data_IF_130846479660
#
_entry.id   IF_130846479660
#
_cell.length_a   1.000
_cell.length_b   1.000
_cell.length_c   1.000
_cell.angle_alpha   90.00
_cell.angle_beta   90.00
_cell.angle_gamma   90.00
#
_symmetry.space_group_name_H-M   'P 1'
#
loop_
_entity.id
_entity.type
_entity.pdbx_description
1 polymer ?
#
# COMPACT_ATOMS: atom_id res chain seq x y z
N UNK A 1 -49.31 11.09 -12.46
CA UNK A 1 -48.33 9.72 -11.37
C UNK A 1 -47.88 8.58 -12.13
N UNK A 2 -47.22 8.77 -12.61
CA UNK A 2 -46.59 7.95 -13.73
C UNK A 2 -45.03 7.02 -12.52
N UNK A 3 -45.55 6.37 -12.27
CA UNK A 3 -44.14 5.45 -11.85
C UNK A 3 -43.52 4.52 -12.34
N UNK A 4 -42.24 5.05 -13.75
CA UNK A 4 -41.50 4.26 -14.38
C UNK A 4 -40.40 3.76 -13.62
N UNK A 5 -40.79 2.38 -13.31
CA UNK A 5 -40.39 1.49 -12.50
C UNK A 5 -38.96 0.69 -13.39
N UNK A 6 -37.96 1.60 -13.49
CA UNK A 6 -36.70 1.23 -13.89
C UNK A 6 -36.49 -0.23 -13.46
N UNK A 7 -37.23 -1.19 -14.43
CA UNK A 7 -36.81 -2.76 -14.68
C UNK A 7 -35.47 -2.98 -15.36
N UNK A 8 -34.01 -3.00 -14.49
CA UNK A 8 -32.93 -3.33 -15.22
C UNK A 8 -33.29 -4.87 -16.01
N UNK A 9 -32.60 -4.85 -17.28
CA UNK A 9 -33.19 -6.21 -17.82
C UNK A 9 -32.45 -7.06 -17.35
N UNK A 10 -33.32 -8.74 -17.09
CA UNK A 10 -32.97 -9.93 -16.10
C UNK A 10 -31.34 -9.94 -16.97
N UNK A 11 -30.88 -10.09 -17.96
CA UNK A 11 -29.62 -10.03 -18.52
C UNK A 11 -28.29 -9.23 -17.98
N UNK A 12 -28.73 -8.25 -18.06
CA UNK A 12 -27.80 -6.97 -17.11
C UNK A 12 -26.92 -7.40 -15.67
N UNK A 13 -28.54 -7.70 -14.95
CA UNK A 13 -28.23 -8.52 -13.23
C UNK A 13 -27.69 -9.84 -13.78
N UNK A 14 -27.89 -10.54 -14.49
CA UNK A 14 -27.48 -11.74 -14.63
C UNK A 14 -25.70 -12.12 -14.96
N UNK A 15 -25.22 -11.35 -15.79
CA UNK A 15 -24.21 -10.68 -15.97
C UNK A 15 -23.22 -10.16 -15.02
N UNK A 16 -24.06 -9.25 -14.48
CA UNK A 16 -23.46 -9.43 -12.58
C UNK A 16 -22.53 -10.27 -11.87
N UNK A 17 -23.78 -11.30 -12.10
CA UNK A 17 -23.41 -12.45 -10.96
C UNK A 17 -22.79 -13.42 -11.80
N UNK A 18 -22.24 -13.16 -13.36
CA UNK A 18 -21.06 -14.06 -13.59
C UNK A 18 -19.45 -13.89 -13.18
N UNK A 19 -19.26 -14.94 -12.57
CA UNK A 19 -17.77 -14.92 -11.89
C UNK A 19 -16.76 -14.04 -13.01
N UNK A 20 -15.97 -13.09 -12.62
CA UNK A 20 -14.51 -13.19 -13.80
C UNK A 20 -14.33 -13.70 -14.42
N UNK A 21 -13.98 -13.89 -15.72
CA UNK A 21 -13.32 -15.09 -16.53
C UNK A 21 -12.61 -14.03 -17.09
N UNK A 22 -11.15 -14.47 -17.27
CA UNK A 22 -9.78 -14.13 -17.60
C UNK A 22 -8.46 -14.46 -17.33
N UNK A 23 -7.37 -13.86 -17.97
CA UNK A 23 -5.99 -14.96 -17.61
C UNK A 23 -5.86 -14.95 -16.15
N UNK A 24 -5.34 -15.92 -15.45
CA UNK A 24 -4.89 -16.16 -14.19
C UNK A 24 -3.66 -15.65 -13.77
N UNK A 25 -3.50 -14.66 -12.64
CA UNK A 25 -2.00 -14.18 -12.26
C UNK A 25 -1.41 -15.55 -11.93
N UNK A 26 -0.36 -15.51 -12.32
CA UNK A 26 0.40 -17.43 -12.03
C UNK A 26 0.88 -17.22 -10.26
N UNK A 27 0.80 -16.58 -9.44
CA UNK A 27 1.34 -16.22 -8.48
C UNK A 27 0.32 -16.50 -7.14
N UNK A 28 -1.09 -15.94 -7.65
CA UNK A 28 -2.20 -15.99 -6.77
C UNK A 28 -3.53 -16.76 -7.44
N UNK A 29 -3.53 -16.45 -8.50
CA UNK A 29 -5.15 -17.48 -9.03
C UNK A 29 -5.90 -16.56 -9.46
N UNK A 30 -5.71 -15.08 -9.25
CA UNK A 30 -6.98 -14.06 -8.94
C UNK A 30 -6.74 -13.85 -10.70
N UNK A 31 -8.11 -13.80 -11.03
CA UNK A 31 -8.20 -13.38 -12.39
C UNK A 31 -7.95 -12.08 -12.91
N UNK A 32 -6.89 -11.31 -13.66
CA UNK A 32 -6.49 -10.37 -14.00
C UNK A 32 -7.71 -9.44 -14.75
N UNK A 33 -7.02 -8.23 -14.07
CA UNK A 33 -8.40 -7.02 -14.38
C UNK A 33 -7.38 -5.58 -15.27
N UNK A 34 -7.92 -5.48 -16.30
CA UNK A 34 -6.92 -4.57 -17.25
C UNK A 34 -5.52 -4.50 -16.75
N UNK A 35 -4.57 -5.66 -17.94
CA UNK A 35 -3.78 -6.65 -17.55
C UNK A 35 -3.36 -6.21 -15.89
N UNK A 36 -3.91 -6.53 -15.09
CA UNK A 36 -3.31 -6.03 -13.41
C UNK A 36 -3.85 -7.13 -12.65
N UNK A 37 -3.25 -8.03 -11.58
CA UNK A 37 -3.75 -8.44 -10.40
C UNK A 37 -4.52 -7.92 -9.51
N UNK A 38 -5.78 -8.52 -9.18
CA UNK A 38 -6.57 -6.82 -8.49
C UNK A 38 -6.24 -7.50 -6.79
N UNK A 39 -5.70 -8.47 -6.47
CA UNK A 39 -5.47 -9.23 -5.57
C UNK A 39 -3.97 -8.62 -4.69
N UNK A 40 -4.16 -7.48 -3.94
CA UNK A 40 -3.37 -6.93 -3.21
C UNK A 40 -2.11 -7.93 -2.34
N UNK A 41 -2.54 -8.97 -2.02
CA UNK A 41 -2.45 -10.10 -1.33
C UNK A 41 -1.07 -10.69 -1.99
N UNK A 42 -1.67 -10.70 -3.34
CA UNK A 42 -0.31 -11.10 -4.52
C UNK A 42 1.09 -11.08 -4.41
N UNK A 43 1.53 -12.15 -4.71
CA UNK A 43 2.97 -11.87 -3.96
C UNK A 43 4.01 -11.12 -4.61
N UNK A 44 3.67 -10.85 -5.78
CA UNK A 44 4.08 -10.00 -6.61
C UNK A 44 4.10 -8.22 -6.18
N UNK A 45 2.50 -8.65 -5.84
CA UNK A 45 2.06 -6.85 -5.19
C UNK A 45 2.58 -6.89 -3.81
N UNK A 46 2.93 -7.96 -2.94
CA UNK A 46 3.57 -7.59 -1.76
C UNK A 46 5.47 -7.35 -1.84
N UNK A 47 5.56 -7.76 -2.37
CA UNK A 47 7.09 -7.49 -3.20
C UNK A 47 7.55 -6.30 -3.85
N UNK A 48 6.03 -5.84 -4.34
CA UNK A 48 6.30 -4.35 -5.18
C UNK A 48 6.37 -3.48 -4.11
N UNK A 49 5.62 -3.56 -3.07
CA UNK A 49 5.34 -2.77 -2.27
C UNK A 49 6.56 -2.41 -1.09
N UNK A 50 6.80 -3.79 -0.83
CA UNK A 50 7.99 -3.90 0.59
C UNK A 50 9.66 -3.01 -0.17
N UNK A 51 9.59 -3.61 -2.07
CA UNK A 51 11.06 -2.55 -2.03
C UNK A 51 10.75 -1.58 -2.30
N UNK A 52 9.68 -0.94 -3.01
CA UNK A 52 9.19 0.42 -2.52
C UNK A 52 9.18 1.02 -1.34
N UNK A 53 8.95 0.50 -0.19
CA UNK A 53 9.19 0.64 1.13
C UNK A 53 10.36 1.17 1.56
N UNK A 54 11.30 -0.08 1.11
CA UNK A 54 12.97 0.19 1.49
C UNK A 54 13.37 0.87 0.48
N UNK A 55 12.72 1.74 -0.58
CA UNK A 55 13.68 2.66 -1.19
C UNK A 55 14.24 3.91 -1.14
N UNK A 56 15.01 4.12 -1.40
CA UNK A 56 16.18 5.47 -1.05
C UNK A 56 14.95 7.15 -0.70
N UNK A 57 13.83 6.34 -1.92
CA UNK A 57 12.83 7.61 -1.44
C UNK A 57 11.73 7.43 -0.60
N UNK A 58 11.53 6.40 0.00
CA UNK A 58 10.93 6.16 1.02
C UNK A 58 11.69 6.21 2.53
N UNK A 59 11.83 4.95 2.79
CA UNK A 59 12.28 4.52 4.28
C UNK A 59 13.96 4.13 4.18
N UNK A 60 13.94 3.76 2.86
CA UNK A 60 15.91 4.11 3.17
C UNK A 60 16.27 2.43 4.08
N UNK A 61 15.96 1.47 3.51
CA UNK A 61 16.21 0.50 4.14
C UNK A 61 17.19 -1.10 2.98
N UNK A 62 18.67 -0.24 2.32
CA UNK A 62 18.90 -0.94 1.57
C UNK A 62 19.37 -2.69 1.82
N UNK A 63 19.26 -2.64 3.12
CA UNK A 63 19.25 -4.34 3.38
C UNK A 63 18.47 -5.31 2.90
N UNK A 64 17.39 -4.65 3.02
CA UNK A 64 16.05 -5.37 2.91
C UNK A 64 15.60 -4.96 0.98
N UNK A 65 16.14 -6.10 0.40
CA UNK A 65 16.13 -6.12 -0.85
C UNK A 65 15.18 -7.03 -1.61
N UNK A 66 15.04 -6.65 -3.04
CA UNK A 66 14.03 -7.76 -3.78
C UNK A 66 14.34 -9.41 -3.62
N UNK A 67 15.76 -9.53 -3.38
CA UNK A 67 15.44 -11.09 -3.57
C UNK A 67 14.47 -11.38 -1.93
N UNK A 68 15.12 -11.14 -0.75
CA UNK A 68 14.23 -10.40 0.66
C UNK A 68 12.87 -10.64 0.39
N UNK A 69 12.44 -9.40 -0.04
CA UNK A 69 11.10 -9.30 -0.11
C UNK A 69 10.03 -9.88 -1.19
N UNK A 70 10.67 -10.68 -2.09
CA UNK A 70 10.30 -11.76 -2.35
C UNK A 70 9.76 -13.12 -2.05
N UNK A 71 10.69 -13.70 -0.80
CA UNK A 71 10.98 -14.52 0.15
C UNK A 71 9.60 -13.99 1.44
N UNK A 72 9.74 -12.89 1.84
CA UNK A 72 8.57 -12.50 2.65
C UNK A 72 7.08 -12.99 2.27
N UNK A 73 7.07 -12.04 0.89
CA UNK A 73 5.95 -12.28 0.05
C UNK A 73 5.13 -13.79 -0.05
N UNK A 74 6.59 -14.75 -0.73
CA UNK A 74 5.64 -15.88 -0.78
C UNK A 74 5.69 -16.59 0.46
N UNK A 75 6.44 -16.33 1.72
CA UNK A 75 5.79 -16.97 2.66
C UNK A 75 4.94 -16.52 3.79
N UNK A 76 3.90 -15.57 2.95
CA UNK A 76 2.85 -14.77 3.69
C UNK A 76 3.42 -14.09 5.21
N UNK A 77 4.51 -13.50 5.07
CA UNK A 77 4.70 -13.28 6.17
C UNK A 77 4.83 -11.84 6.89
N UNK A 78 4.52 -11.01 5.68
CA UNK A 78 3.97 -9.94 5.67
C UNK A 78 3.11 -9.18 4.37
N UNK A 79 1.79 -8.53 4.80
CA UNK A 79 1.08 -8.02 3.95
C UNK A 79 1.36 -6.36 3.86
N UNK A 80 1.20 -5.75 5.34
CA UNK A 80 1.12 -4.40 5.51
C UNK A 80 2.03 -3.92 5.91
N UNK A 81 3.16 -2.64 5.90
CA UNK A 81 4.25 -2.36 6.50
C UNK A 81 4.19 -2.08 7.97
N UNK A 82 3.02 -2.67 8.91
CA UNK A 82 3.46 -2.72 10.01
C UNK A 82 3.65 -4.26 10.50
N UNK A 83 3.44 -5.03 9.90
CA UNK A 83 3.80 -6.55 10.15
C UNK A 83 5.47 -6.63 9.54
N UNK A 84 5.59 -5.59 8.82
CA UNK A 84 7.22 -6.19 8.70
C UNK A 84 7.96 -5.71 9.87
N UNK A 85 7.82 -4.65 10.28
CA UNK A 85 7.91 -4.38 11.86
C UNK A 85 8.01 -4.60 12.70
N UNK A 86 6.83 -5.76 12.62
CA UNK A 86 6.43 -7.26 14.05
C UNK A 86 7.18 -8.81 13.72
N UNK A 87 8.32 -8.64 12.74
CA UNK A 87 8.50 -10.15 12.34
C UNK A 87 9.43 -10.35 13.31
N UNK A 88 9.16 -11.89 13.73
CA UNK A 88 10.06 -12.30 14.76
C UNK A 88 11.05 -13.24 14.06
N UNK A 89 12.34 -13.31 15.06
CA UNK A 89 13.52 -13.95 14.57
C UNK A 89 13.38 -15.35 13.87
N UNK A 90 12.25 -15.89 14.17
CA UNK A 90 11.85 -17.26 13.74
C UNK A 90 11.20 -17.16 12.36
N UNK A 91 10.73 -15.98 11.95
CA UNK A 91 10.57 -15.47 10.84
C UNK A 91 11.68 -15.23 10.00
N UNK A 92 12.31 -14.36 10.56
CA UNK A 92 13.79 -14.46 9.68
C UNK A 92 14.48 -15.19 9.46
N UNK A 93 14.59 -16.05 10.20
CA UNK A 93 15.09 -17.46 9.89
C UNK A 93 14.47 -18.42 9.21
N UNK A 94 13.21 -18.21 8.15
CA UNK A 94 12.50 -18.65 6.87
C UNK A 94 13.43 -18.00 5.93
N UNK A 95 13.75 -16.99 5.90
CA UNK A 95 14.61 -16.16 4.87
C UNK A 95 15.79 -17.06 4.37
N UNK A 96 16.32 -17.51 3.12
CA UNK A 96 17.28 -18.33 2.53
C UNK A 96 18.00 -17.41 2.07
N UNK A 97 19.18 -17.04 2.30
CA UNK A 97 20.27 -16.37 1.75
C UNK A 97 20.54 -14.98 2.80
N UNK A 98 20.07 -14.76 3.61
CA UNK A 98 20.38 -13.63 4.38
C UNK A 98 20.72 -14.37 5.44
N UNK A 99 22.42 -13.66 5.91
CA UNK A 99 23.66 -13.26 6.54
C UNK A 99 23.08 -13.06 8.34
N UNK A 100 23.70 -13.73 9.57
CA UNK A 100 23.64 -12.59 10.52
C UNK A 100 23.64 -11.57 10.73
N UNK A 101 24.59 -11.09 9.97
CA UNK A 101 24.87 -10.06 9.48
C UNK A 101 24.14 -8.62 9.13
N UNK A 102 23.81 -9.12 7.61
CA UNK A 102 22.52 -8.78 6.74
C UNK A 102 21.75 -8.17 7.54
N UNK A 103 21.07 -9.54 8.28
CA UNK A 103 19.95 -9.51 9.35
C UNK A 103 19.60 -8.15 10.63
N UNK A 104 21.11 -8.27 10.96
CA UNK A 104 21.52 -7.12 12.10
C UNK A 104 21.10 -5.85 11.27
N UNK A 105 21.99 -5.59 10.05
CA UNK A 105 21.58 -4.22 9.37
C UNK A 105 20.62 -4.11 8.99
N UNK A 106 19.71 -5.23 8.54
CA UNK A 106 18.68 -4.84 8.65
C UNK A 106 17.73 -4.16 9.69
N UNK A 107 17.52 -4.65 10.29
CA UNK A 107 17.31 -4.59 11.30
C UNK A 107 17.53 -3.02 12.17
N UNK A 108 18.71 -2.71 12.21
CA UNK A 108 19.30 -1.41 12.42
C UNK A 108 18.37 -0.27 11.59
N UNK A 109 18.37 -0.43 10.41
CA UNK A 109 17.91 0.29 9.69
C UNK A 109 16.60 0.54 9.77
N UNK A 110 15.99 -0.44 9.67
CA UNK A 110 14.37 -0.78 10.23
C UNK A 110 14.44 0.43 11.56
N UNK A 111 14.87 -0.18 12.00
CA UNK A 111 14.80 0.87 13.62
C UNK A 111 14.95 2.48 13.35
N UNK A 112 16.07 2.78 12.85
CA UNK A 112 16.29 4.26 12.14
C UNK A 112 15.21 4.92 10.94
N UNK A 113 14.25 3.87 10.64
CA UNK A 113 13.69 4.40 9.32
C UNK A 113 12.56 5.06 10.09
N UNK A 114 11.97 4.49 11.44
CA UNK A 114 10.74 5.21 12.07
C UNK A 114 10.78 6.56 12.02
N UNK A 115 11.69 7.29 11.94
CA UNK A 115 11.10 9.07 11.76
C UNK A 115 11.73 9.16 10.62
N UNK A 116 11.09 8.92 9.01
CA UNK A 116 11.21 9.28 8.17
C UNK A 116 10.01 10.98 8.01
N UNK A 117 10.43 11.73 6.76
CA UNK A 117 9.60 12.54 6.55
C UNK A 117 8.07 12.38 5.58
N UNK A 118 7.82 13.23 6.19
CA UNK A 118 6.00 12.48 6.41
C UNK A 118 5.59 12.45 4.24
N UNK A 119 6.43 13.41 3.97
CA UNK A 119 6.09 12.88 2.05
C UNK A 119 6.79 11.63 1.76
N UNK A 120 8.04 10.79 2.29
CA UNK A 120 8.63 9.41 2.36
C UNK A 120 7.70 8.38 2.62
N UNK A 121 7.42 8.56 4.05
CA UNK A 121 5.93 7.73 4.48
C UNK A 121 5.21 7.27 3.76
N UNK A 122 4.57 8.73 3.09
CA UNK A 122 3.34 8.91 2.32
C UNK A 122 3.63 7.69 1.13
N UNK A 123 4.77 8.10 0.34
CA UNK A 123 5.18 7.43 -0.49
C UNK A 123 5.25 5.64 -0.64
N UNK A 124 5.66 5.54 0.78
CA UNK A 124 5.67 4.29 1.04
C UNK A 124 4.44 3.51 1.42
N UNK A 125 3.66 4.47 1.69
CA UNK A 125 1.75 3.33 2.60
C UNK A 125 1.69 3.38 0.25
N UNK A 126 2.26 3.49 -0.51
CA UNK A 126 1.47 2.66 -1.87
C UNK A 126 -0.43 3.31 -2.15
N UNK A 127 -0.35 4.19 -1.55
CA UNK A 127 -1.56 4.89 -2.09
C UNK A 127 -1.86 4.74 -3.78
N UNK A 128 -2.84 4.34 -4.48
CA UNK A 128 -2.86 4.46 -6.02
C UNK A 128 -2.17 5.77 -6.28
N UNK A 129 -2.27 6.14 -7.54
CA UNK A 129 -1.51 7.19 -7.93
C UNK A 129 -0.47 8.18 -7.83
N UNK A 130 -0.01 7.67 -6.49
CA UNK A 130 0.45 8.66 -5.46
C UNK A 130 2.07 8.23 -5.66
N UNK A 131 2.86 9.04 -6.64
CA UNK A 131 4.46 8.87 -7.11
C UNK A 131 5.40 9.53 -5.74
N UNK A 132 6.29 9.28 -5.23
CA UNK A 132 7.18 10.36 -4.16
C UNK A 132 7.13 11.92 -4.67
N UNK A 133 7.10 12.28 -6.15
CA UNK A 133 6.86 13.39 -6.06
C UNK A 133 5.34 13.90 -5.98
N UNK A 134 3.93 13.15 -5.91
CA UNK A 134 3.22 13.36 -5.89
C UNK A 134 2.83 13.55 -4.01
N UNK A 135 3.48 12.69 -3.57
CA UNK A 135 3.63 12.64 -1.79
C UNK A 135 4.15 13.44 -0.94
N UNK A 136 5.34 14.24 -1.75
CA UNK A 136 5.95 15.40 -1.53
C UNK A 136 4.79 16.54 -1.62
N UNK A 137 3.99 16.94 -2.87
CA UNK A 137 3.39 17.51 -3.20
C UNK A 137 2.12 17.72 -2.21
N UNK A 138 1.51 16.53 -1.85
CA UNK A 138 0.37 16.34 -0.89
C UNK A 138 0.81 16.82 0.60
N UNK A 139 1.97 16.53 1.21
CA UNK A 139 2.63 16.82 2.36
C UNK A 139 2.62 18.39 2.18
N UNK A 140 2.81 18.97 1.18
CA UNK A 140 3.47 20.68 1.10
C UNK A 140 1.98 21.10 1.45
N UNK A 141 1.32 20.90 0.34
CA UNK A 141 0.03 21.46 0.40
C UNK A 141 -1.29 21.28 1.56
N UNK A 142 -1.25 20.21 1.90
CA UNK A 142 -1.42 19.78 3.16
C UNK A 142 -1.22 19.57 4.48
N UNK A 143 0.00 19.93 4.61
CA UNK A 143 0.74 19.64 5.98
C UNK A 143 1.13 18.47 6.65
N UNK A 144 0.18 17.57 6.79
CA UNK A 144 0.80 16.15 7.36
C UNK A 144 0.12 15.01 6.85
N UNK A 145 0.85 13.59 7.17
CA UNK A 145 -0.60 12.51 6.95
C UNK A 145 -1.76 12.69 8.19
N UNK A 146 -1.62 12.64 9.34
CA UNK A 146 -3.41 13.34 10.05
C UNK A 146 -4.17 14.24 9.28
N UNK A 147 -3.70 15.50 8.85
CA UNK A 147 -4.22 16.35 7.53
C UNK A 147 -5.12 15.60 6.80
N UNK A 148 -3.98 14.90 6.07
CA UNK A 148 -4.37 13.76 4.92
C UNK A 148 -5.49 12.80 5.27
N UNK A 149 -5.66 12.22 6.40
CA UNK A 149 -6.67 11.20 7.02
C UNK A 149 -7.99 12.17 7.44
N UNK A 150 -7.97 13.78 7.58
CA UNK A 150 -9.52 14.39 7.26
C UNK A 150 -9.85 14.87 6.67
N UNK A 151 -9.00 15.05 5.47
CA UNK A 151 -9.10 15.97 4.25
C UNK A 151 -10.06 15.62 3.50
N UNK A 152 -11.25 16.40 2.94
CA UNK A 152 -11.96 16.17 1.65
C UNK A 152 -11.68 15.81 0.41
N UNK A 153 -12.10 15.00 -0.37
CA UNK A 153 -11.99 15.18 -1.77
C UNK A 153 -11.70 16.36 -2.87
N UNK A 154 -12.38 16.88 -2.22
CA UNK A 154 -12.58 18.53 -3.32
C UNK A 154 -11.30 19.27 -3.07
N UNK A 155 -10.52 19.39 -1.56
CA UNK A 155 -9.03 20.03 -1.37
C UNK A 155 -8.42 19.12 -2.21
N UNK A 156 -8.01 18.16 -2.25
CA UNK A 156 -7.02 17.08 -2.94
C UNK A 156 -7.07 17.78 -4.59
N UNK A 157 -8.50 17.92 -4.85
CA UNK A 157 -8.57 18.34 -6.70
C UNK A 157 -8.07 19.85 -6.86
N UNK A 158 -7.53 20.71 -5.54
CA UNK A 158 -6.90 21.67 -5.85
C UNK A 158 -5.34 21.45 -5.64
N UNK A 159 -4.97 20.57 -6.29
CA UNK A 159 -3.89 20.31 -5.91
C UNK A 159 -2.91 20.03 -7.22
N UNK A 160 -2.14 20.44 -8.12
CA UNK A 160 -1.77 20.46 -9.07
C UNK A 160 -1.67 18.87 -9.37
N UNK A 161 -2.11 18.20 -10.45
CA UNK A 161 -1.74 16.96 -11.04
C UNK A 161 -2.68 15.87 -10.08
N UNK A 162 -3.72 16.63 -9.52
CA UNK A 162 -4.44 15.36 -8.93
C UNK A 162 -5.85 15.95 -10.03
N UNK A 163 -6.41 14.32 -10.47
CA UNK A 163 -8.05 14.68 -10.82
C UNK A 163 -9.19 14.02 -9.71
N UNK A 164 -10.32 14.15 -10.74
CA UNK A 164 -11.39 13.73 -9.38
C UNK A 164 -11.35 12.39 -8.92
N UNK A 165 -10.65 11.36 -9.82
CA UNK A 165 -10.91 10.21 -10.07
C UNK A 165 -9.45 9.85 -8.45
N UNK A 166 -8.24 10.46 -9.05
CA UNK A 166 -7.37 10.10 -8.06
C UNK A 166 -7.44 11.13 -6.49
N UNK A 167 -8.27 11.97 -6.28
CA UNK A 167 -8.47 12.27 -5.67
C UNK A 167 -9.94 11.94 -4.31
N UNK A 168 -10.74 10.66 -5.07
CA UNK A 168 -11.30 9.81 -4.52
C UNK A 168 -10.77 8.90 -3.96
N UNK A 169 -9.67 7.92 -4.60
CA UNK A 169 -8.79 7.28 -4.66
C UNK A 169 -7.64 7.64 -3.35
N UNK A 170 -7.57 8.66 -2.89
CA UNK A 170 -6.55 9.03 -1.95
C UNK A 170 -7.35 9.18 -1.09
N UNK A 171 -8.13 9.99 -1.12
CA UNK A 171 -9.70 9.84 0.01
C UNK A 171 -10.27 8.76 0.31
N UNK A 172 -10.55 7.67 -0.30
CA UNK A 172 -10.78 6.10 -0.17
C UNK A 172 -9.44 5.74 0.77
N UNK A 173 -8.46 5.46 0.21
CA UNK A 173 -7.45 4.63 0.96
C UNK A 173 -7.05 4.93 2.90
N UNK A 174 -7.65 6.52 3.22
CA UNK A 174 -7.48 7.03 4.07
C UNK A 174 -8.88 6.11 4.91
N UNK A 175 -9.67 5.93 4.15
CA UNK A 175 -10.53 5.38 4.54
C UNK A 175 -11.34 3.95 5.02
N UNK A 176 -10.28 3.08 4.69
CA UNK A 176 -10.22 1.67 4.56
C UNK A 176 -9.44 1.11 6.00
N UNK A 177 -10.45 0.07 6.44
CA UNK A 177 -10.31 -0.27 7.69
C UNK A 177 -9.16 -1.26 7.42
N UNK A 178 -8.38 -1.39 6.91
CA UNK A 178 -6.85 -2.35 6.81
C UNK A 178 -6.07 -1.37 6.51
N UNK A 179 -5.91 -0.15 5.45
CA UNK A 179 -4.76 0.97 5.87
C UNK A 179 -5.10 1.67 7.39
N UNK A 180 -6.58 2.05 7.99
CA UNK A 180 -6.21 2.75 9.22
C UNK A 180 -5.19 1.46 9.76
N UNK A 181 -5.79 0.46 9.58
CA UNK A 181 -5.14 -0.47 11.12
C UNK A 181 -3.99 -0.45 10.99
N UNK A 182 -3.16 -0.49 9.42
CA UNK A 182 -1.75 -0.20 9.10
C UNK A 182 -1.57 0.60 9.75
N UNK A 183 -1.97 2.05 9.57
CA UNK A 183 -1.37 3.24 10.17
C UNK A 183 -1.36 3.35 11.71
N UNK A 184 -2.30 2.61 12.04
CA UNK A 184 -2.00 2.12 13.92
C UNK A 184 -1.24 2.12 14.34
N UNK A 185 -0.75 0.67 13.74
CA UNK A 185 0.28 -0.48 14.08
C UNK A 185 1.76 0.02 14.01
N UNK A 186 1.92 1.10 12.44
CA UNK A 186 3.19 2.11 12.59
C UNK A 186 3.18 3.12 13.51
N UNK A 187 1.73 3.78 14.11
CA UNK A 187 2.28 4.81 15.05
C UNK A 187 2.45 4.13 16.36
N UNK A 188 1.77 3.23 16.84
CA UNK A 188 2.29 1.82 18.22
C UNK A 188 3.99 1.70 18.31
N UNK A 189 4.11 1.38 16.70
CA UNK A 189 5.93 1.24 17.04
C UNK A 189 6.76 2.34 16.48
N UNK A 190 5.96 3.76 16.79
CA UNK A 190 6.72 5.28 16.88
C UNK A 190 7.31 6.26 15.73
N UNK A 191 6.40 5.13 14.58
CA UNK A 191 6.30 6.57 13.31
C UNK A 191 5.47 7.32 13.34
N UNK A 192 6.22 8.40 13.17
CA UNK A 192 5.77 10.34 13.59
C UNK A 192 4.78 10.37 11.72
N UNK A 193 3.71 10.75 12.28
CA UNK A 193 2.66 11.43 11.00
C UNK A 193 2.74 12.61 10.73
N UNK A 194 3.39 13.44 11.71
CA UNK A 194 3.33 14.68 11.40
C UNK A 194 4.88 15.49 11.75
N UNK A 195 5.13 16.52 11.15
CA UNK A 195 6.17 17.50 10.82
C UNK A 195 6.85 16.97 12.15
#
# INVERSE_FOLDING_TARGET
MTERRMLLPFQAVANFFKKPSGPKCPECVSVIIDDACPNLDCPLKVTEWITRWCSPEALNIPGLGQPEAEQLAKLGLVLHPGELYGLSPGDWARIEGVSADQLDEIQRQMEGSKSPKPSALLHGLRLPGVSANMAKRLIEEIGSIDSLQETKPNRFQEIDGIDEAMAFEVYRWFRDSVNKQALKMLDQIGFNFTD
#
